data_IF_521060276123
#
_entry.id   IF_521060276123
#
_cell.length_a   1.000
_cell.length_b   1.000
_cell.length_c   1.000
_cell.angle_alpha   90.00
_cell.angle_beta   90.00
_cell.angle_gamma   90.00
#
_symmetry.space_group_name_H-M   'P 1'
#
loop_
_entity.id
_entity.type
_entity.pdbx_description
1 polymer ?
#
# COMPACT_ATOMS: atom_id res chain seq x y z
N UNK A 1 16.84 1.67 -18.09
CA UNK A 1 16.29 2.38 -18.70
C UNK A 1 15.21 3.02 -17.93
N UNK A 2 15.44 4.39 -18.15
CA UNK A 2 14.87 5.39 -17.12
C UNK A 2 13.46 5.40 -17.16
N UNK A 3 12.86 4.56 -15.88
CA UNK A 3 11.50 5.14 -15.57
C UNK A 3 10.91 6.60 -15.46
N UNK A 4 11.60 7.78 -15.43
CA UNK A 4 11.86 9.04 -16.02
C UNK A 4 11.19 9.23 -17.36
N UNK A 5 11.70 8.21 -18.59
CA UNK A 5 11.40 8.17 -19.74
C UNK A 5 10.02 7.40 -19.95
N UNK A 6 9.86 6.15 -19.38
CA UNK A 6 8.88 5.68 -19.17
C UNK A 6 7.08 6.81 -19.00
N UNK A 7 7.41 7.64 -17.88
CA UNK A 7 6.26 8.06 -17.52
C UNK A 7 6.48 9.73 -18.31
N UNK A 8 7.09 10.37 -18.57
CA UNK A 8 7.57 10.97 -19.63
C UNK A 8 6.90 10.78 -21.54
N UNK A 9 7.26 9.90 -21.67
CA UNK A 9 6.24 9.03 -22.65
C UNK A 9 4.75 8.45 -22.78
N UNK A 10 4.19 8.87 -21.50
CA UNK A 10 2.37 8.26 -20.87
C UNK A 10 2.16 9.76 -21.11
N UNK A 11 1.29 9.57 -22.22
CA UNK A 11 0.05 10.54 -22.53
C UNK A 11 -0.77 10.74 -21.41
N UNK A 12 -1.30 12.37 -21.17
CA UNK A 12 -2.47 12.45 -20.43
C UNK A 12 -3.90 11.38 -20.32
N UNK A 13 -3.92 10.95 -21.56
CA UNK A 13 -4.28 9.33 -21.65
C UNK A 13 -4.45 8.20 -20.92
N UNK A 14 -3.00 7.93 -20.62
CA UNK A 14 -2.84 6.90 -19.47
C UNK A 14 -2.97 6.62 -18.09
N UNK A 15 -3.71 7.85 -17.98
CA UNK A 15 -4.25 7.72 -16.08
C UNK A 15 -5.80 8.05 -16.27
N UNK A 16 -6.23 7.86 -17.53
CA UNK A 16 -7.67 8.06 -17.29
C UNK A 16 -8.12 6.19 -17.00
N UNK A 17 -9.43 6.18 -15.43
CA UNK A 17 -9.08 4.82 -15.38
C UNK A 17 -10.33 4.28 -16.26
N UNK A 18 -9.59 2.40 -16.39
CA UNK A 18 -10.95 2.05 -16.70
C UNK A 18 -12.14 1.30 -15.81
N UNK A 19 -13.27 1.43 -16.48
CA UNK A 19 -14.48 1.02 -15.50
C UNK A 19 -14.20 0.13 -14.01
N UNK A 20 -13.49 -0.84 -14.48
CA UNK A 20 -13.04 -2.07 -13.77
C UNK A 20 -12.41 -1.57 -12.59
N UNK A 21 -10.90 -0.80 -12.50
CA UNK A 21 -10.23 0.08 -12.08
C UNK A 21 -11.18 0.61 -11.17
N UNK A 22 -12.13 1.80 -11.49
CA UNK A 22 -13.38 2.46 -10.82
C UNK A 22 -13.86 2.03 -9.77
N UNK A 23 -14.40 0.44 -9.88
CA UNK A 23 -15.68 -0.34 -9.28
C UNK A 23 -14.60 -0.61 -8.17
N UNK A 24 -13.43 -1.70 -8.70
CA UNK A 24 -12.13 -2.03 -7.66
C UNK A 24 -12.02 -0.73 -6.43
N UNK A 25 -11.92 0.32 -6.94
CA UNK A 25 -11.40 1.80 -6.02
C UNK A 25 -12.46 1.86 -5.44
N UNK A 26 -13.66 1.54 -5.43
CA UNK A 26 -15.42 1.82 -5.07
C UNK A 26 -15.20 0.49 -3.93
N UNK A 27 -14.57 -0.22 -4.07
CA UNK A 27 -14.76 -1.54 -3.08
C UNK A 27 -13.67 -1.50 -2.31
N UNK A 28 -12.18 -0.69 -2.59
CA UNK A 28 -10.97 -0.59 -1.58
C UNK A 28 -11.53 0.50 -0.59
N UNK A 29 -12.42 1.57 -1.14
CA UNK A 29 -12.45 2.14 0.00
C UNK A 29 -13.51 2.09 1.05
N UNK A 30 -14.65 1.85 0.67
CA UNK A 30 -15.22 0.67 1.69
C UNK A 30 -14.81 -0.56 2.60
N UNK A 31 -13.82 -1.22 1.82
CA UNK A 31 -13.36 -2.34 2.93
C UNK A 31 -12.14 -2.95 2.70
N UNK A 32 -11.00 -3.52 3.56
CA UNK A 32 -9.82 -3.61 3.38
C UNK A 32 -10.03 -4.78 1.88
N UNK A 33 -9.06 -4.93 1.12
CA UNK A 33 -8.96 -5.61 -0.38
C UNK A 33 -7.76 -5.91 -0.66
N UNK A 34 -7.34 -7.23 -1.55
CA UNK A 34 -6.59 -7.77 -1.52
C UNK A 34 -7.07 -7.62 -3.60
N UNK A 35 -6.27 -6.35 -3.70
CA UNK A 35 -6.77 -6.47 -5.42
C UNK A 35 -5.60 -7.59 -5.79
N UNK A 36 -6.49 -8.66 -6.92
CA UNK A 36 -5.70 -9.87 -7.45
C UNK A 36 -5.76 -9.47 -8.96
N UNK A 37 -4.93 -8.92 -10.04
CA UNK A 37 -4.75 -8.37 -10.94
C UNK A 37 -3.90 -8.35 -11.75
N UNK A 38 -3.49 -9.14 -12.95
CA UNK A 38 -2.82 -9.34 -13.63
C UNK A 38 -1.62 -8.54 -13.73
N UNK A 39 -0.08 -8.64 -14.17
CA UNK A 39 0.51 -7.64 -14.14
C UNK A 39 0.12 -6.26 -15.32
N UNK A 40 0.65 -5.48 -15.27
CA UNK A 40 0.45 -4.19 -16.32
C UNK A 40 -1.04 -3.99 -16.23
N UNK A 41 -1.84 -4.27 -15.81
CA UNK A 41 -3.75 -4.10 -15.60
C UNK A 41 -3.47 -2.68 -14.61
N UNK A 42 -2.65 -2.10 -14.41
CA UNK A 42 -2.91 -0.63 -13.42
C UNK A 42 -3.25 -1.04 -11.51
N UNK A 43 -2.52 -2.02 -11.44
CA UNK A 43 -2.90 -1.56 -9.61
C UNK A 43 -2.25 -0.99 -8.81
N UNK A 44 -1.03 0.02 -9.54
CA UNK A 44 -0.84 1.02 -8.53
C UNK A 44 -1.82 2.42 -8.73
N UNK A 45 -2.07 1.84 -10.18
CA UNK A 45 -2.94 3.20 -10.29
C UNK A 45 -4.64 2.99 -9.62
N UNK A 46 -5.18 1.91 -9.13
CA UNK A 46 -6.43 2.14 -8.14
C UNK A 46 -5.45 2.30 -6.77
N UNK A 47 -4.38 1.99 -6.26
CA UNK A 47 -4.15 2.30 -5.09
C UNK A 47 -3.82 3.67 -4.84
N UNK A 48 -3.50 4.43 -6.01
CA UNK A 48 -3.40 6.04 -5.84
C UNK A 48 -4.73 6.51 -5.80
N UNK A 49 -5.66 5.74 -6.82
CA UNK A 49 -7.06 6.52 -6.66
C UNK A 49 -7.30 6.24 -5.11
N UNK A 50 -7.56 5.10 -4.79
CA UNK A 50 -7.87 4.74 -3.40
C UNK A 50 -7.68 5.95 -2.14
N UNK A 51 -5.94 6.28 -2.59
CA UNK A 51 -5.15 6.84 -1.65
C UNK A 51 -6.13 7.93 -1.72
N UNK A 52 -6.07 8.94 -3.48
CA UNK A 52 -6.87 10.74 -3.33
C UNK A 52 -7.87 10.40 -2.70
N UNK A 53 -9.07 8.99 -2.24
CA UNK A 53 -10.25 9.44 -2.22
C UNK A 53 -10.25 9.32 -0.65
N UNK A 54 -8.84 8.81 -0.22
CA UNK A 54 -9.26 8.89 1.21
C UNK A 54 -7.82 9.96 2.02
N UNK A 55 -7.58 10.45 1.32
CA UNK A 55 -6.77 12.02 1.90
C UNK A 55 -6.79 13.01 2.74
N UNK A 56 -8.38 12.68 3.21
CA UNK A 56 -9.16 14.05 4.08
C UNK A 56 -8.12 14.45 5.17
N UNK A 57 -7.92 13.11 6.43
CA UNK A 57 -6.97 13.27 7.59
C UNK A 57 -5.59 13.47 6.82
N UNK A 58 -5.63 13.72 5.66
CA UNK A 58 -3.84 13.97 5.02
C UNK A 58 -3.54 15.34 5.68
N UNK A 59 -4.79 16.25 5.69
CA UNK A 59 -4.97 17.43 4.98
C UNK A 59 -4.20 18.52 6.60
N UNK A 60 -4.10 17.21 7.72
CA UNK A 60 -3.46 18.22 8.70
C UNK A 60 -1.90 17.62 9.38
N UNK A 61 -1.06 17.73 9.87
CA UNK A 61 -0.04 17.29 10.58
C UNK A 61 -0.16 16.02 12.07
N UNK A 62 0.63 15.54 11.78
CA UNK A 62 0.47 14.66 12.68
C UNK A 62 -0.02 15.10 14.26
N UNK A 63 0.80 15.71 14.23
CA UNK A 63 0.94 16.73 16.26
C UNK A 63 -0.34 17.26 15.96
N UNK A 64 -1.44 17.90 14.71
CA UNK A 64 -3.04 18.18 15.21
C UNK A 64 -3.65 16.97 14.62
N UNK A 65 -3.35 16.11 15.22
CA UNK A 65 -4.60 14.72 14.71
C UNK A 65 -4.74 14.45 13.22
N UNK A 66 -4.02 14.87 12.54
CA UNK A 66 -3.58 14.21 11.22
C UNK A 66 -3.49 13.34 11.26
N UNK A 67 -3.25 12.08 10.16
CA UNK A 67 -2.42 10.90 9.45
C UNK A 67 -1.79 11.22 8.43
N UNK A 68 -0.92 9.68 8.09
CA UNK A 68 0.10 9.18 6.85
C UNK A 68 -1.01 8.15 6.50
N UNK A 69 -0.92 7.81 4.83
CA UNK A 69 -0.58 6.90 4.06
C UNK A 69 0.68 6.36 3.74
N UNK A 70 0.77 5.03 4.33
CA UNK A 70 1.89 4.38 3.72
C UNK A 70 1.74 3.25 2.62
N UNK A 71 2.88 3.47 2.30
CA UNK A 71 2.86 2.47 0.58
C UNK A 71 3.78 1.86 0.78
N UNK A 72 4.11 0.06 1.06
CA UNK A 72 5.12 -0.88 1.70
C UNK A 72 5.48 -1.62 0.61
N UNK A 73 6.68 -1.50 -0.05
CA UNK A 73 7.03 -2.27 -0.40
C UNK A 73 8.12 -3.46 -0.59
N UNK A 74 9.13 -4.28 -1.25
CA UNK A 74 9.77 -5.38 -1.03
C UNK A 74 11.45 -5.16 -1.20
N UNK A 75 11.50 -4.14 -2.28
CA UNK A 75 12.88 -3.45 -2.62
C UNK A 75 13.14 -2.20 -2.55
N UNK A 76 14.49 -1.59 -2.36
CA UNK A 76 15.00 -0.01 -2.68
C UNK A 76 14.41 0.56 -4.24
N UNK A 77 14.59 -0.21 -5.05
CA UNK A 77 14.67 0.33 -6.44
C UNK A 77 12.51 0.06 -6.52
N UNK A 78 11.85 -0.71 -6.11
CA UNK A 78 10.70 -0.32 -5.62
C UNK A 78 10.43 0.98 -5.13
N UNK A 79 10.90 1.06 -4.27
CA UNK A 79 11.07 2.74 -2.99
C UNK A 79 10.41 3.52 -4.22
N UNK A 80 11.41 3.78 -4.93
CA UNK A 80 12.10 5.36 -5.68
C UNK A 80 11.10 5.13 -7.12
N UNK A 81 10.79 3.73 -7.59
CA UNK A 81 9.81 3.73 -8.73
C UNK A 81 8.01 4.19 -7.96
N UNK A 82 7.33 3.20 -7.31
CA UNK A 82 6.36 3.71 -6.61
C UNK A 82 6.18 5.10 -6.19
N UNK A 83 7.45 5.65 -5.36
CA UNK A 83 7.44 7.08 -5.25
C UNK A 83 7.10 8.47 -6.18
N UNK A 84 7.88 7.98 -7.23
CA UNK A 84 7.78 9.14 -8.57
C UNK A 84 6.46 9.08 -9.14
N UNK A 85 5.98 7.42 -8.96
CA UNK A 85 4.40 7.26 -9.59
C UNK A 85 3.61 8.11 -8.95
N UNK A 86 3.41 7.62 -7.74
CA UNK A 86 2.33 8.76 -6.37
C UNK A 86 2.57 10.08 -6.63
N UNK A 87 4.41 11.00 -6.63
CA UNK A 87 4.49 12.10 -7.15
C UNK A 87 3.72 12.54 -8.11
N UNK A 88 3.63 11.68 -9.10
CA UNK A 88 3.16 12.40 -10.70
C UNK A 88 1.67 12.75 -10.42
N UNK A 89 0.68 11.67 -9.52
CA UNK A 89 -0.34 11.58 -9.45
C UNK A 89 -1.10 12.17 -8.53
N UNK A 90 -0.86 12.38 -7.33
CA UNK A 90 -1.53 12.88 -6.25
C UNK A 90 -0.82 14.34 -5.78
N UNK A 91 -1.30 15.12 -5.45
CA UNK A 91 -1.19 16.32 -4.47
C UNK A 91 -0.91 16.35 -3.44
N UNK A 92 -0.49 15.50 -2.65
CA UNK A 92 -0.04 15.28 -1.33
C UNK A 92 1.56 14.96 -1.55
N UNK A 93 2.21 15.34 -0.20
CA UNK A 93 3.31 15.08 -0.06
C UNK A 93 4.08 13.69 0.23
N UNK A 94 5.03 13.26 -0.87
CA UNK A 94 5.27 12.28 -0.67
C UNK A 94 6.56 11.71 -0.50
N UNK A 95 7.31 11.10 0.61
CA UNK A 95 8.58 10.40 0.90
C UNK A 95 8.67 9.47 0.79
N UNK A 96 9.94 9.05 0.09
CA UNK A 96 10.30 7.88 -0.22
C UNK A 96 11.55 7.67 1.01
N UNK A 97 11.85 6.05 1.49
CA UNK A 97 12.64 5.76 2.79
C UNK A 97 13.30 4.73 2.04
N UNK A 98 14.30 4.39 2.28
CA UNK A 98 15.36 3.48 1.51
C UNK A 98 16.64 3.17 2.18
N UNK A 99 16.76 1.65 2.54
CA UNK A 99 18.08 1.52 3.30
C UNK A 99 19.26 1.99 2.74
N UNK A 100 19.17 2.38 1.70
CA UNK A 100 20.69 3.55 1.13
C UNK A 100 20.57 4.82 1.94
N UNK A 101 19.49 5.25 2.23
CA UNK A 101 19.40 6.54 3.15
C UNK A 101 19.97 6.63 4.39
N UNK A 102 20.80 5.47 4.75
CA UNK A 102 21.27 4.90 6.24
C UNK A 102 19.99 5.65 7.17
N UNK A 103 18.47 4.81 7.28
CA UNK A 103 17.84 5.51 8.23
C UNK A 103 17.41 4.86 9.38
N UNK A 104 18.18 4.15 9.53
CA UNK A 104 18.10 3.27 10.54
C UNK A 104 19.29 3.51 11.71
N UNK A 105 20.11 4.71 11.06
CA UNK A 105 21.06 5.79 12.06
C UNK A 105 20.35 7.24 12.38
N UNK A 106 19.21 7.41 11.70
CA UNK A 106 18.29 8.49 12.44
C UNK A 106 17.56 8.53 13.73
N UNK A 107 17.72 9.71 13.94
CA UNK A 107 17.57 9.77 15.39
C UNK A 107 15.94 9.55 15.28
N UNK A 108 15.68 9.49 16.72
CA UNK A 108 13.72 10.03 16.71
C UNK A 108 13.21 11.47 16.46
N UNK A 109 14.24 12.32 16.65
CA UNK A 109 13.96 13.46 16.23
C UNK A 109 13.68 14.18 14.48
N UNK A 110 14.31 13.07 13.95
CA UNK A 110 14.58 13.34 12.27
C UNK A 110 13.75 12.48 11.86
N UNK A 111 13.03 11.42 12.73
CA UNK A 111 12.22 10.56 11.82
C UNK A 111 10.78 11.55 12.27
N UNK A 112 10.56 11.84 13.62
CA UNK A 112 9.02 12.51 13.88
C UNK A 112 9.26 14.09 13.19
N UNK A 113 10.04 14.31 12.60
CA UNK A 113 10.44 15.81 11.52
C UNK A 113 9.64 14.97 10.02
N UNK A 114 10.15 14.14 9.87
CA UNK A 114 10.04 13.48 8.72
C UNK A 114 8.52 12.91 8.45
N UNK A 115 8.10 12.20 9.84
CA UNK A 115 6.35 12.26 9.67
C UNK A 115 5.56 13.30 10.10
N UNK A 116 5.74 14.48 10.54
CA UNK A 116 5.05 15.31 10.72
C UNK A 116 4.92 16.44 9.43
N UNK A 117 5.79 16.17 8.38
CA UNK A 117 5.99 16.83 7.10
C UNK A 117 5.37 16.51 5.85
N UNK A 118 5.18 14.71 6.11
CA UNK A 118 4.96 14.18 4.57
C UNK A 118 3.96 13.62 4.77
N UNK A 119 2.95 13.49 3.68
CA UNK A 119 1.35 12.81 3.85
C UNK A 119 1.20 11.03 3.22
N UNK A 120 2.23 11.30 2.33
CA UNK A 120 2.42 9.83 1.57
C UNK A 120 3.76 9.35 1.97
N UNK A 121 4.08 8.30 2.80
CA UNK A 121 5.27 7.73 2.90
C UNK A 121 5.25 6.02 2.15
N UNK A 122 6.49 6.37 1.19
CA UNK A 122 6.61 4.91 0.76
C UNK A 122 8.37 4.49 1.00
N UNK A 123 8.19 3.19 1.40
CA UNK A 123 9.32 2.68 1.89
C UNK A 123 9.59 1.39 1.84
N UNK A 124 10.76 0.69 2.31
CA UNK A 124 10.17 -0.80 2.28
C UNK A 124 9.61 -1.63 3.59
N UNK A 125 9.29 -2.56 3.84
CA UNK A 125 8.15 -3.06 4.91
C UNK A 125 8.98 -2.80 6.12
N UNK A 126 10.44 -3.38 6.05
CA UNK A 126 11.18 -3.38 7.24
C UNK A 126 11.08 -2.19 7.68
N UNK A 127 11.83 -1.22 7.09
CA UNK A 127 11.27 0.35 7.71
C UNK A 127 10.39 0.76 8.56
N UNK A 128 9.35 0.45 8.42
CA UNK A 128 7.87 0.31 9.08
C UNK A 128 7.97 -0.44 10.08
N UNK A 129 7.96 -1.92 9.87
CA UNK A 129 8.34 -2.39 11.19
C UNK A 129 9.22 -2.04 12.47
N UNK A 130 10.70 -1.45 11.67
CA UNK A 130 11.60 -0.75 12.56
C UNK A 130 10.87 0.73 13.67
N UNK A 131 9.94 1.10 12.38
CA UNK A 131 9.11 2.92 12.91
C UNK A 131 8.07 2.01 14.51
N UNK A 132 7.17 1.34 13.60
CA UNK A 132 6.69 0.46 15.12
C UNK A 132 7.58 0.23 16.24
N UNK A 133 7.82 -0.87 16.28
CA UNK A 133 8.95 -0.97 16.99
C UNK A 133 9.26 0.25 17.93
N UNK A 134 10.09 0.79 17.55
CA UNK A 134 10.40 2.28 18.15
C UNK A 134 9.40 3.02 19.32
N UNK A 135 7.69 2.83 18.52
CA UNK A 135 6.84 3.64 18.86
C UNK A 135 6.76 5.36 18.44
N UNK A 136 7.97 5.25 16.78
CA UNK A 136 7.95 6.39 16.33
C UNK A 136 6.57 7.27 15.47
N UNK A 137 5.70 5.43 15.27
CA UNK A 137 4.49 5.96 14.86
C UNK A 137 3.30 5.06 15.09
N UNK A 138 2.45 5.37 15.24
CA UNK A 138 0.91 4.36 15.50
C UNK A 138 0.63 3.78 14.40
N UNK A 139 -0.61 2.57 14.19
CA UNK A 139 -1.20 2.16 13.40
C UNK A 139 -2.23 3.03 13.53
N UNK A 140 -2.55 3.74 14.51
CA UNK A 140 -4.24 4.59 14.67
C UNK A 140 -3.53 6.12 13.88
N UNK A 141 -2.51 6.22 13.31
CA UNK A 141 -2.00 7.41 12.80
C UNK A 141 -1.95 7.38 11.96
N UNK A 142 -2.30 5.95 10.83
CA UNK A 142 -1.92 6.07 9.55
C UNK A 142 -3.78 5.76 9.08
N UNK A 143 -4.38 6.41 7.78
CA UNK A 143 -5.38 6.50 7.39
C UNK A 143 -5.34 5.28 6.36
N UNK A 144 -3.88 4.63 5.58
CA UNK A 144 -4.19 3.86 4.88
C UNK A 144 -3.12 2.74 4.50
N UNK A 145 -3.09 1.89 4.76
CA UNK A 145 -1.38 0.81 4.56
C UNK A 145 -1.57 0.02 2.77
N UNK A 146 -0.93 0.68 2.24
CA UNK A 146 -0.91 -0.38 0.90
C UNK A 146 0.30 -1.29 0.94
N UNK A 147 0.33 -2.43 0.86
CA UNK A 147 0.91 -3.52 0.15
C UNK A 147 1.23 -4.24 -0.42
N UNK A 148 2.56 -3.64 -1.79
CA UNK A 148 2.87 -3.98 -3.25
C UNK A 148 3.08 -5.55 -2.98
N UNK A 149 3.15 -6.35 -3.75
CA UNK A 149 3.38 -7.80 -4.15
C UNK A 149 3.01 -8.71 -2.87
N UNK A 150 1.90 -8.09 -1.82
CA UNK A 150 1.13 -8.84 -1.00
C UNK A 150 1.23 -10.16 -0.49
N UNK A 151 1.47 -11.09 -1.34
CA UNK A 151 1.57 -12.98 -1.35
C UNK A 151 2.45 -12.74 -0.72
N UNK A 152 3.69 -12.09 -0.83
CA UNK A 152 4.85 -12.18 0.09
C UNK A 152 4.25 -12.37 1.61
N UNK A 153 3.44 -11.40 2.13
CA UNK A 153 3.01 -11.50 3.39
C UNK A 153 2.40 -12.69 3.98
N UNK A 154 3.65 -13.67 4.06
CA UNK A 154 3.32 -15.22 4.64
C UNK A 154 4.44 -15.16 6.29
N UNK A 155 4.38 -16.03 6.87
CA UNK A 155 5.48 -17.04 7.57
C UNK A 155 5.47 -15.36 8.25
N UNK A 156 7.50 -15.60 8.62
CA UNK A 156 7.97 -14.55 9.26
C UNK A 156 8.59 -13.04 8.59
N UNK A 157 7.74 -13.06 7.51
CA UNK A 157 7.83 -12.11 6.17
C UNK A 157 7.48 -10.70 7.47
N UNK A 158 8.61 -9.36 7.09
CA UNK A 158 8.04 -8.32 7.46
C UNK A 158 6.80 -7.53 7.45
N UNK A 159 6.23 -7.66 6.89
CA UNK A 159 4.28 -7.55 6.44
C UNK A 159 3.47 -8.15 7.21
N UNK A 160 3.92 -9.32 7.72
CA UNK A 160 2.87 -10.14 9.01
C UNK A 160 3.44 -9.14 10.47
N UNK A 161 4.50 -9.06 10.35
CA UNK A 161 5.24 -8.16 11.50
C UNK A 161 4.86 -6.68 11.60
N UNK A 162 4.31 -6.10 10.61
CA UNK A 162 3.47 -4.86 10.19
C UNK A 162 2.07 -5.43 10.67
N UNK A 163 1.45 -6.00 10.47
CA UNK A 163 -0.26 -6.73 10.27
C UNK A 163 -0.24 -7.52 12.08
N UNK A 164 1.24 -7.43 12.76
CA UNK A 164 0.62 -7.88 13.83
C UNK A 164 0.67 -6.51 14.79
N UNK A 165 0.63 -5.72 14.51
CA UNK A 165 0.37 -4.25 15.18
C UNK A 165 -1.53 -3.69 14.86
N UNK A 166 -1.69 -4.60 14.12
CA UNK A 166 -3.44 -4.44 13.29
C UNK A 166 -4.67 -4.46 14.23
N UNK A 167 -4.36 -5.78 15.06
CA UNK A 167 -5.39 -6.03 16.01
C UNK A 167 -5.43 -5.12 17.23
N UNK A 168 -7.08 -4.65 17.42
CA UNK A 168 -7.69 -4.01 18.42
C UNK A 168 -7.17 -2.62 18.72
N UNK A 169 -6.82 -2.49 17.03
CA UNK A 169 -7.10 -0.42 16.77
C UNK A 169 -8.02 0.08 17.25
N UNK A 170 -7.95 1.28 17.97
CA UNK A 170 -8.96 2.33 17.90
C UNK A 170 -9.58 3.15 16.50
N UNK A 171 -8.31 3.15 15.71
CA UNK A 171 -8.95 3.59 14.69
C UNK A 171 -8.32 3.13 13.23
N UNK A 172 -8.17 2.03 13.20
CA UNK A 172 -7.58 1.04 11.71
C UNK A 172 -7.59 1.48 10.80
N UNK A 173 -6.51 1.42 10.11
CA UNK A 173 -6.03 2.13 8.50
C UNK A 173 -7.11 0.95 7.82
N UNK A 174 -7.44 1.68 6.87
CA UNK A 174 -7.64 0.85 5.42
C UNK A 174 -6.38 0.32 5.02
N UNK A 175 -7.04 -1.35 4.77
CA UNK A 175 -5.52 -2.14 4.33
C UNK A 175 -5.79 -2.32 2.71
N UNK A 176 -4.99 -2.35 1.68
CA UNK A 176 -4.99 -2.42 0.33
C UNK A 176 -3.62 -3.48 0.06
N UNK A 177 -4.01 -4.49 -0.24
CA UNK A 177 -2.93 -5.12 -1.02
C UNK A 177 -2.71 -5.57 -2.35
N UNK A 178 -1.70 -5.43 -2.86
CA UNK A 178 -1.80 -5.23 -3.75
C UNK A 178 -1.12 -6.57 -5.05
N UNK A 179 -1.52 -7.32 -5.39
CA UNK A 179 -0.80 -8.47 -6.67
C UNK A 179 -0.72 -8.98 -7.45
N UNK A 180 0.10 -9.61 -8.30
CA UNK A 180 -0.34 -10.65 -9.18
C UNK A 180 -0.61 -11.70 -9.37
N UNK A 181 0.06 -12.27 -8.11
CA UNK A 181 -0.46 -13.78 -7.97
C UNK A 181 -1.15 -13.62 -6.46
N UNK A 182 -1.48 -14.93 -6.04
CA UNK A 182 -2.03 -15.04 -4.55
C UNK A 182 -1.22 -16.35 -3.71
N UNK A 183 -0.30 -16.63 -4.84
CA UNK A 183 0.39 -18.05 -4.71
C UNK A 183 2.05 -17.43 -4.31
N UNK A 184 2.67 -18.33 -3.95
CA UNK A 184 4.29 -18.36 -3.50
C UNK A 184 4.83 -19.97 -3.60
N UNK A 185 4.01 -21.08 -4.20
CA UNK A 185 4.28 -22.29 -4.52
C UNK A 185 3.24 -22.79 -5.44
N UNK A 186 3.44 -23.81 -6.58
CA UNK A 186 2.82 -24.57 -7.09
C UNK A 186 2.26 -25.16 -6.06
N UNK A 187 0.74 -25.61 -5.81
CA UNK A 187 -0.35 -25.84 -5.32
C UNK A 187 -1.09 -26.81 -5.88
N UNK A 188 -2.28 -27.69 -5.27
CA UNK A 188 -2.81 -28.19 -5.75
C UNK A 188 -4.11 -27.78 -5.67
N UNK A 189 -5.52 -27.74 -6.40
CA UNK A 189 -6.22 -26.82 -6.56
C UNK A 189 -7.07 -26.63 -5.13
N UNK A 190 -7.31 -27.70 -4.44
CA UNK A 190 -7.57 -27.63 -2.92
C UNK A 190 -6.68 -26.75 -2.35
N UNK A 191 -5.70 -26.59 -2.30
CA UNK A 191 -4.50 -25.39 -1.86
C UNK A 191 -4.32 -24.31 -1.91
N UNK A 192 -5.08 -23.89 -3.02
CA UNK A 192 -5.23 -22.43 -3.26
C UNK A 192 -6.31 -21.48 -2.44
N UNK A 193 -7.45 -22.10 -1.98
CA UNK A 193 -8.48 -21.79 -0.97
C UNK A 193 -8.02 -21.48 0.16
N UNK A 194 -6.51 -22.44 0.84
CA UNK A 194 -6.38 -22.00 1.94
C UNK A 194 -5.12 -21.29 2.37
N UNK A 195 -4.55 -21.26 0.70
CA UNK A 195 -3.17 -20.15 0.67
C UNK A 195 -4.10 -18.87 0.82
N UNK A 196 -5.01 -18.25 -0.43
CA UNK A 196 -5.98 -17.28 -0.11
C UNK A 196 -6.59 -17.09 1.24
N UNK A 197 -7.32 -18.04 1.73
CA UNK A 197 -7.61 -17.84 3.33
C UNK A 197 -6.45 -17.12 4.58
N UNK A 198 -5.37 -18.04 3.93
CA UNK A 198 -4.06 -17.23 4.73
C UNK A 198 -3.85 -15.46 4.55
N UNK A 199 -3.54 -15.26 3.22
CA UNK A 199 -3.65 -14.24 3.06
C UNK A 199 -4.50 -13.08 3.39
N UNK A 200 -6.15 -13.42 3.73
CA UNK A 200 -7.20 -12.95 3.82
C UNK A 200 -7.33 -12.53 5.33
N UNK A 201 -6.57 -13.34 6.01
CA UNK A 201 -6.72 -13.35 7.61
C UNK A 201 -5.39 -12.45 8.15
N UNK A 202 -4.51 -12.85 7.49
CA UNK A 202 -3.02 -11.96 7.66
C UNK A 202 -3.09 -10.81 7.54
N UNK A 203 -4.00 -9.99 6.06
CA UNK A 203 -4.18 -8.34 5.55
C UNK A 203 -5.70 -8.00 6.63
N UNK A 204 -6.10 -9.01 7.12
CA UNK A 204 -7.51 -8.36 7.39
C UNK A 204 -8.51 -8.19 6.31
N UNK A 205 -8.42 -8.81 5.12
CA UNK A 205 -8.88 -8.55 4.04
C UNK A 205 -9.42 -9.24 3.08
N UNK A 206 -10.36 -8.77 1.93
CA UNK A 206 -11.09 -9.95 1.08
C UNK A 206 -10.31 -9.46 -0.01
N UNK A 207 -10.22 -11.05 -1.15
CA UNK A 207 -9.80 -10.68 -2.00
C UNK A 207 -10.72 -10.19 -2.99
N UNK A 208 -10.42 -9.12 -4.13
CA UNK A 208 -11.08 -8.93 -5.08
C UNK A 208 -10.75 -8.50 -6.85
N UNK A 209 -11.41 -9.24 -7.43
CA UNK A 209 -11.09 -9.31 -8.90
C UNK A 209 -11.81 -9.25 -9.97
N UNK A 210 -11.61 -9.19 -11.14
CA UNK A 210 -12.63 -8.43 -12.07
C UNK A 210 -14.23 -9.46 -12.09
N UNK A 211 -13.54 -10.86 -11.82
CA UNK A 211 -14.52 -11.29 -11.66
C UNK A 211 -15.68 -11.00 -11.04
N UNK A 212 -15.09 -10.87 -9.33
CA UNK A 212 -16.02 -9.91 -8.57
C UNK A 212 -16.90 -8.87 -9.23
N UNK A 213 -16.39 -8.19 -10.33
CA UNK A 213 -17.58 -7.04 -10.90
C UNK A 213 -18.56 -7.87 -11.58
N UNK A 214 -18.73 -9.05 -11.97
CA UNK A 214 -20.10 -9.72 -13.01
C UNK A 214 -20.83 -10.05 -12.24
N UNK A 215 -20.56 -10.22 -10.75
CA UNK A 215 -21.91 -10.61 -9.77
C UNK A 215 -22.34 -9.25 -9.53
N UNK A 216 -21.62 -8.15 -9.60
CA UNK A 216 -22.38 -6.80 -9.13
C UNK A 216 -23.45 -6.41 -10.34
N UNK A 217 -23.05 -6.49 -11.60
CA UNK A 217 -23.71 -6.34 -12.47
C UNK A 217 -24.63 -7.55 -13.09
N UNK A 218 -25.35 -8.47 -12.50
CA UNK A 218 -25.86 -9.49 -12.82
C UNK A 218 -27.41 -9.36 -12.22
#
# INVERSE_FOLDING_TARGET
>A
MDLEMELQHKGKDDFIPRDYQLTIMEIGIKRNSIIFLPTGTGKTLIAVMILKRLAEPLQRPLSQGGKVSVMLVNTVALVDQQSKYLKALTDQDVAAYSGDMNVDYWSDSTWRDQLEHNQVLVMTTQILVNILQRSLLSLNDVNLLIFDECHNGVDDHPMTQVMSYYPNLRDPPRVIGLSATLLNRKCTPAEVLKEVSVLERTFHSKVVTVTDLECLTG
#
